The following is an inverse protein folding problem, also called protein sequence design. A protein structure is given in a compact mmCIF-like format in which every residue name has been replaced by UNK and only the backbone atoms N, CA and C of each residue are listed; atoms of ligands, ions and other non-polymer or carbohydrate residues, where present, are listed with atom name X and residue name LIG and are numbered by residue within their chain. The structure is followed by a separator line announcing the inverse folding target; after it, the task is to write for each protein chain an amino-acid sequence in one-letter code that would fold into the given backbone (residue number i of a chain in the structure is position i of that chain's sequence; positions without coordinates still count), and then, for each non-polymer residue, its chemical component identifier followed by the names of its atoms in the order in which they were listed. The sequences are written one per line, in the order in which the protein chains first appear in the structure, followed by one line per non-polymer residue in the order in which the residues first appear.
data_IF_156785565150
#
_entry.id   IF_156785565150
#
_cell.length_a   1.000
_cell.length_b   1.000
_cell.length_c   1.000
_cell.angle_alpha   90.00
_cell.angle_beta   90.00
_cell.angle_gamma   90.00
#
_symmetry.space_group_name_H-M   'P 1'
#
loop_
_entity.id
_entity.type
_entity.pdbx_description
1 polymer ?
#
# COMPACT_ATOMS: atom_id res chain seq x y z
N UNK A 1 50.14 -15.53 24.66
CA UNK A 1 48.84 -16.32 24.08
C UNK A 1 47.83 -16.70 25.30
N UNK A 2 46.96 -15.78 25.31
CA UNK A 2 45.76 -16.00 26.28
C UNK A 2 45.09 -16.69 25.74
N UNK A 3 44.76 -17.70 26.55
CA UNK A 3 43.59 -18.79 26.02
C UNK A 3 42.12 -17.65 26.77
N UNK A 4 41.51 -17.62 25.06
CA UNK A 4 39.58 -16.53 25.67
C UNK A 4 39.05 -17.62 26.63
N UNK A 5 39.03 -18.29 27.88
CA UNK A 5 37.97 -18.85 28.37
C UNK A 5 36.15 -18.98 28.30
N UNK A 6 35.51 -19.94 27.99
CA UNK A 6 34.68 -19.80 27.40
C UNK A 6 33.64 -19.51 28.70
N UNK A 7 33.78 -19.12 29.82
CA UNK A 7 33.65 -17.78 31.06
C UNK A 7 33.51 -16.89 30.94
N UNK A 8 34.83 -16.42 30.30
CA UNK A 8 34.78 -14.71 29.84
C UNK A 8 33.78 -14.35 28.77
N UNK A 9 33.48 -15.35 27.47
CA UNK A 9 32.41 -14.98 26.76
C UNK A 9 31.17 -14.74 27.41
N UNK A 10 30.62 -15.55 28.54
CA UNK A 10 28.82 -15.94 28.88
C UNK A 10 29.43 -14.48 29.68
N UNK A 11 30.06 -14.22 30.74
CA UNK A 11 30.59 -13.02 31.26
C UNK A 11 30.03 -11.76 30.59
N UNK A 12 30.32 -11.47 29.28
CA UNK A 12 30.62 -10.30 28.33
C UNK A 12 29.07 -10.13 27.59
N UNK A 13 28.37 -11.02 28.00
CA UNK A 13 27.14 -10.77 27.18
C UNK A 13 26.26 -10.49 28.25
N UNK A 14 26.09 -11.23 28.96
CA UNK A 14 25.61 -10.35 30.58
C UNK A 14 25.04 -9.17 30.62
N UNK A 15 25.89 -8.40 30.06
CA UNK A 15 25.56 -6.79 30.54
C UNK A 15 25.23 -5.92 29.18
N UNK A 16 24.92 -6.49 27.90
CA UNK A 16 24.41 -5.47 27.19
C UNK A 16 22.82 -6.29 26.70
N UNK A 17 22.22 -6.78 27.67
CA UNK A 17 20.83 -6.90 28.00
C UNK A 17 19.71 -5.96 28.32
N UNK A 18 20.39 -4.25 28.25
CA UNK A 18 19.47 -3.66 28.40
C UNK A 18 18.50 -3.83 27.08
N UNK A 19 17.04 -4.02 27.36
CA UNK A 19 16.24 -3.84 26.64
C UNK A 19 15.61 -2.26 26.20
N UNK A 20 16.41 -1.81 25.28
CA UNK A 20 16.22 -0.65 24.16
C UNK A 20 14.73 -1.37 23.39
N UNK A 21 13.67 -1.22 24.04
CA UNK A 21 12.50 -1.40 23.22
C UNK A 21 12.78 -0.36 22.17
N UNK A 22 13.44 -0.96 21.26
CA UNK A 22 13.34 0.63 20.16
C UNK A 22 11.83 0.71 20.10
N UNK A 23 10.87 1.53 20.55
CA UNK A 23 9.87 1.73 20.09
C UNK A 23 10.58 2.98 18.94
N UNK A 24 10.45 2.52 17.56
CA UNK A 24 10.67 3.25 16.42
C UNK A 24 9.02 4.07 16.97
N UNK A 25 9.49 5.51 16.64
CA UNK A 25 8.61 6.55 16.49
C UNK A 25 7.87 6.07 15.54
N UNK A 26 6.40 5.84 16.11
CA UNK A 26 5.29 6.33 15.48
C UNK A 26 5.12 7.83 14.67
N UNK A 27 5.56 7.81 13.63
CA UNK A 27 6.62 8.64 12.90
C UNK A 27 5.15 9.93 13.25
N UNK A 28 5.25 10.65 14.21
CA UNK A 28 3.94 11.54 14.18
C UNK A 28 3.52 12.45 12.75
N UNK A 29 2.37 11.67 12.36
CA UNK A 29 1.68 12.13 11.78
C UNK A 29 1.40 13.64 12.10
N UNK A 30 2.27 14.99 11.51
CA UNK A 30 1.41 16.20 11.13
C UNK A 30 0.21 16.48 11.71
N UNK A 31 -0.38 16.93 12.84
CA UNK A 31 -2.01 16.75 12.43
C UNK A 31 -2.26 17.73 11.11
N UNK A 32 -3.09 16.96 10.58
CA UNK A 32 -3.77 17.79 9.46
C UNK A 32 -3.09 17.69 8.05
N UNK A 33 -2.38 16.49 8.12
CA UNK A 33 -1.66 15.60 6.70
C UNK A 33 -2.25 14.54 6.55
N UNK A 34 -3.48 14.42 5.53
CA UNK A 34 -4.00 13.56 4.92
C UNK A 34 -3.37 12.55 4.17
N UNK A 35 -3.68 11.03 4.02
CA UNK A 35 -3.23 10.45 3.12
C UNK A 35 -4.22 10.86 1.75
N UNK A 36 -3.15 10.65 0.78
CA UNK A 36 -3.49 10.66 -0.57
C UNK A 36 -3.74 9.38 -1.16
N UNK A 37 -5.06 9.30 -1.51
CA UNK A 37 -5.67 7.61 -1.79
C UNK A 37 -5.68 7.71 -3.61
N UNK A 38 -5.88 6.71 -3.87
CA UNK A 38 -6.51 6.73 -5.40
C UNK A 38 -6.76 5.33 -5.42
N UNK A 39 -7.99 5.40 -6.33
CA UNK A 39 -8.86 3.55 -6.70
C UNK A 39 -8.34 3.70 -8.22
N UNK A 40 -8.00 2.48 -7.94
CA UNK A 40 -7.61 1.65 -9.24
C UNK A 40 -8.57 0.53 -9.89
N UNK A 41 -9.28 0.76 -10.73
CA UNK A 41 -10.95 0.05 -10.73
C UNK A 41 -12.01 0.84 -10.03
N UNK A 42 -13.19 1.38 -11.33
CA UNK A 42 -14.13 1.85 -10.48
C UNK A 42 -15.57 0.84 -10.57
N UNK A 43 -15.38 -0.07 -10.52
CA UNK A 43 -16.57 -1.22 -10.55
C UNK A 43 -16.83 -0.98 -9.50
N UNK A 44 -18.08 -2.09 -9.04
CA UNK A 44 -18.74 -2.55 -7.57
C UNK A 44 -18.11 -2.06 -6.36
N UNK A 45 -17.00 -2.75 -6.34
CA UNK A 45 -15.89 -2.86 -5.14
C UNK A 45 -15.42 -1.40 -5.32
N UNK A 46 -14.90 -1.15 -6.45
CA UNK A 46 -13.32 0.08 -6.18
C UNK A 46 -14.49 1.60 -5.58
N UNK A 47 -15.93 1.77 -6.52
CA UNK A 47 -16.94 2.46 -5.94
C UNK A 47 -17.15 2.68 -4.84
N UNK A 48 -17.03 1.31 -4.65
CA UNK A 48 -17.34 1.18 -2.62
C UNK A 48 -15.92 1.43 -1.93
N UNK A 49 -14.88 1.44 -1.89
CA UNK A 49 -13.54 2.08 -1.47
C UNK A 49 -13.59 3.64 -1.86
N UNK A 50 -14.33 4.06 -2.85
CA UNK A 50 -13.73 5.80 -3.07
C UNK A 50 -14.88 5.88 -2.35
N UNK A 51 -15.94 5.89 -2.14
CA UNK A 51 -16.87 6.13 -1.31
C UNK A 51 -16.92 5.99 0.88
N UNK A 52 -15.94 4.84 0.80
CA UNK A 52 -16.02 4.13 1.96
C UNK A 52 -14.72 5.23 2.24
N UNK A 53 -13.38 5.23 1.77
CA UNK A 53 -12.53 6.25 1.44
C UNK A 53 -12.87 7.51 2.78
N UNK A 54 -13.27 8.23 1.40
CA UNK A 54 -13.92 9.60 1.31
C UNK A 54 -14.33 10.00 2.34
N UNK A 55 -15.12 9.27 3.17
CA UNK A 55 -15.76 9.52 4.62
C UNK A 55 -14.46 9.56 5.92
N UNK A 56 -13.75 9.30 5.40
CA UNK A 56 -12.65 9.13 6.63
C UNK A 56 -11.93 11.08 6.71
N UNK A 57 -11.80 11.52 7.74
CA UNK A 57 -11.25 12.37 7.59
C UNK A 57 -9.66 13.14 7.39
N UNK A 58 -8.85 11.62 7.62
CA UNK A 58 -7.29 11.53 7.29
C UNK A 58 -7.62 11.25 5.94
N UNK A 59 -8.07 10.82 5.12
CA UNK A 59 -8.31 10.80 3.67
C UNK A 59 -8.78 11.58 3.00
N UNK A 60 -7.91 11.75 1.62
CA UNK A 60 -8.11 12.39 0.76
C UNK A 60 -8.53 11.39 -0.96
N UNK A 61 -9.38 11.09 -1.60
CA UNK A 61 -9.32 10.63 -2.66
C UNK A 61 -8.47 11.81 -3.23
N UNK A 62 -7.45 11.62 -4.22
CA UNK A 62 -6.80 12.41 -5.07
C UNK A 62 -6.83 11.90 -6.43
N UNK A 63 -7.46 10.59 -6.67
CA UNK A 63 -7.24 10.24 -8.09
C UNK A 63 -8.20 8.90 -8.03
N UNK A 64 -8.91 8.92 -9.08
CA UNK A 64 -9.84 7.83 -9.91
C UNK A 64 -9.49 7.19 -10.90
N UNK A 65 -9.10 5.73 -11.21
CA UNK A 65 -8.70 5.45 -12.30
C UNK A 65 -9.62 4.39 -13.25
N UNK A 66 -10.05 4.58 -14.38
CA UNK A 66 -10.81 3.35 -14.74
C UNK A 66 -10.48 3.55 -16.35
N UNK A 67 -10.75 2.75 -17.32
CA UNK A 67 -10.67 2.44 -18.74
C UNK A 67 -12.05 2.71 -19.06
N UNK A 68 -13.23 2.57 -18.03
CA UNK A 68 -14.23 2.65 -18.98
C UNK A 68 -14.88 4.38 -18.50
N UNK A 69 -15.30 5.38 -19.32
CA UNK A 69 -15.37 6.43 -19.33
C UNK A 69 -16.51 6.89 -18.58
N UNK A 70 -17.48 6.00 -18.90
CA UNK A 70 -18.92 6.34 -18.10
C UNK A 70 -18.64 5.97 -16.62
N UNK A 71 -18.01 5.06 -16.39
CA UNK A 71 -17.75 4.62 -14.41
C UNK A 71 -16.34 5.81 -13.83
N UNK A 72 -15.85 6.19 -15.11
CA UNK A 72 -14.68 6.92 -13.90
C UNK A 72 -15.64 8.68 -14.37
N UNK A 73 -16.49 8.78 -15.17
CA UNK A 73 -17.32 10.22 -15.44
C UNK A 73 -18.25 10.36 -13.59
N UNK A 74 -19.03 8.90 -13.43
CA UNK A 74 -20.03 8.80 -12.66
C UNK A 74 -19.81 9.06 -11.19
N UNK A 75 -18.45 7.68 -11.09
CA UNK A 75 -17.92 8.50 -9.65
C UNK A 75 -17.01 9.43 -9.62
N UNK A 76 -15.95 10.69 -10.63
CA UNK A 76 -15.91 11.74 -10.31
C UNK A 76 -16.40 12.67 -9.88
N UNK A 77 -18.16 12.51 -10.70
CA UNK A 77 -18.72 13.47 -10.14
C UNK A 77 -19.39 13.37 -8.85
N UNK A 78 -19.27 12.12 -8.32
CA UNK A 78 -19.27 12.25 -6.66
C UNK A 78 -17.93 12.91 -6.07
N UNK A 79 -16.92 13.16 -6.36
CA UNK A 79 -15.53 13.31 -5.81
C UNK A 79 -15.00 14.36 -6.45
N UNK A 80 -15.49 15.57 -6.90
CA UNK A 80 -14.97 16.49 -7.48
C UNK A 80 -13.58 16.86 -7.36
N UNK A 81 -13.03 16.91 -6.83
CA UNK A 81 -11.65 17.02 -6.07
C UNK A 81 -10.55 16.17 -6.75
N UNK A 82 -11.29 14.46 -7.05
CA UNK A 82 -10.17 13.48 -7.20
C UNK A 82 -9.34 14.21 -8.82
N UNK A 83 -9.00 13.55 -9.37
CA UNK A 83 -8.09 13.73 -10.58
C UNK A 83 -8.57 12.82 -11.55
N UNK A 84 -8.98 12.20 -12.68
CA UNK A 84 -9.05 11.32 -13.35
C UNK A 84 -8.67 10.91 -14.12
N UNK A 85 -8.18 9.73 -14.46
CA UNK A 85 -7.18 8.96 -15.22
C UNK A 85 -7.91 7.61 -16.22
N UNK A 86 -7.45 7.45 -17.23
CA UNK A 86 -7.85 6.40 -17.63
C UNK A 86 -6.74 4.95 -18.26
N UNK A 87 -5.27 6.00 -17.26
CA UNK A 87 -4.43 4.98 -17.29
C UNK A 87 -3.66 4.50 -15.95
N UNK A 88 -3.97 3.66 -14.99
CA UNK A 88 -3.31 3.16 -13.97
C UNK A 88 -2.25 4.09 -13.50
N UNK A 89 -0.73 3.85 -14.58
CA UNK A 89 0.44 4.28 -14.92
C UNK A 89 0.66 5.89 -14.34
N UNK A 90 -0.56 6.70 -15.04
CA UNK A 90 -0.73 7.82 -15.04
C UNK A 90 -0.50 8.70 -13.25
N UNK A 91 -1.75 7.44 -12.34
CA UNK A 91 -1.43 7.68 -10.93
C UNK A 91 -0.41 7.32 -10.09
N UNK A 92 0.55 6.29 -10.66
CA UNK A 92 1.72 5.83 -10.48
C UNK A 92 2.41 6.79 -10.36
N UNK A 93 2.68 7.40 -11.87
CA UNK A 93 3.99 8.94 -11.63
C UNK A 93 3.82 9.62 -10.73
N UNK A 94 2.12 10.02 -10.44
CA UNK A 94 1.92 11.18 -9.42
C UNK A 94 2.66 10.93 -7.88
N UNK A 95 3.90 11.71 -7.72
CA UNK A 95 4.07 11.46 -6.26
C UNK A 95 3.63 12.01 -5.34
N UNK A 96 2.43 12.67 -5.23
CA UNK A 96 1.70 13.03 -4.10
C UNK A 96 0.26 11.99 -3.94
N UNK A 97 0.68 11.18 -4.47
CA UNK A 97 -0.18 9.68 -3.82
C UNK A 97 0.70 9.28 -3.12
N UNK A 98 0.06 8.74 -2.10
CA UNK A 98 0.68 7.83 -1.08
C UNK A 98 0.37 6.54 -1.21
N UNK A 99 -1.04 6.02 -1.37
CA UNK A 99 -1.46 4.93 -1.47
C UNK A 99 -2.78 4.54 -2.71
N UNK A 100 -2.92 3.27 -3.31
CA UNK A 100 -3.52 2.55 -3.86
C UNK A 100 -4.30 1.56 -3.28
N UNK A 101 -6.03 1.63 -3.73
CA UNK A 101 -6.97 0.71 -4.10
C UNK A 101 -6.73 -0.11 -5.18
N UNK A 102 -6.75 -1.09 -5.62
CA UNK A 102 -6.71 -2.10 -6.33
C UNK A 102 -7.79 -2.59 -6.57
N UNK A 103 -8.88 -2.47 -7.37
CA UNK A 103 -10.16 -3.12 -7.37
C UNK A 103 -10.49 -3.77 -8.83
N UNK A 104 -9.40 -3.55 -9.47
CA UNK A 104 -9.92 -4.16 -10.95
C UNK A 104 -10.23 -5.67 -11.21
N UNK A 105 -10.39 -5.63 -12.46
CA UNK A 105 -10.69 -7.26 -12.68
C UNK A 105 -9.87 -8.55 -12.22
N UNK A 106 -10.03 -9.59 -11.72
CA UNK A 106 -8.71 -10.60 -11.33
C UNK A 106 -7.22 -10.20 -11.78
N UNK A 107 -7.39 -10.53 -12.85
CA UNK A 107 -6.17 -10.80 -13.83
C UNK A 107 -5.20 -9.39 -13.80
N UNK A 108 -5.88 -8.51 -13.83
CA UNK A 108 -5.24 -7.36 -13.14
C UNK A 108 -4.38 -6.56 -12.03
N UNK A 109 -4.97 -7.46 -11.03
CA UNK A 109 -4.88 -7.37 -9.41
C UNK A 109 -3.03 -7.42 -9.24
N UNK A 110 -2.47 -8.34 -9.42
CA UNK A 110 -1.17 -8.69 -9.61
C UNK A 110 -0.05 -7.94 -10.35
N UNK A 111 -0.42 -7.52 -11.45
CA UNK A 111 0.46 -6.22 -12.40
C UNK A 111 0.50 -5.07 -11.76
N UNK A 112 -1.37 -4.32 -11.73
CA UNK A 112 -1.18 -3.41 -11.05
C UNK A 112 -0.37 -3.52 -9.16
N UNK A 113 -0.71 -4.11 -8.94
CA UNK A 113 -0.26 -4.14 -7.62
C UNK A 113 1.46 -4.23 -7.14
N UNK A 114 1.62 -4.97 -7.90
CA UNK A 114 3.28 -4.65 -8.95
C UNK A 114 3.73 -3.50 -9.10
N UNK A 115 3.04 -2.92 -10.14
CA UNK A 115 3.82 -1.65 -10.33
C UNK A 115 3.11 -0.70 -9.29
N UNK A 116 2.31 -0.45 -8.50
CA UNK A 116 2.30 0.21 -7.74
C UNK A 116 3.57 0.05 -6.64
N UNK A 117 4.18 -0.99 -6.25
CA UNK A 117 4.68 -1.16 -4.73
C UNK A 117 6.11 -0.71 -5.60
N UNK A 118 6.36 -1.05 -6.79
CA UNK A 118 7.85 -0.40 -7.43
C UNK A 118 7.71 1.00 -7.77
N UNK A 119 6.46 1.77 -7.83
CA UNK A 119 6.37 3.41 -7.66
C UNK A 119 6.52 3.68 -5.96
N UNK A 120 6.51 2.97 -5.36
CA UNK A 120 6.55 2.92 -3.44
C UNK A 120 5.93 3.76 -3.11
N UNK A 121 4.42 2.63 -3.57
CA UNK A 121 2.79 3.37 -3.20
C UNK A 121 2.65 1.96 -1.95
N UNK A 122 1.86 2.83 -0.77
CA UNK A 122 1.01 1.78 0.09
C UNK A 122 0.36 0.93 -1.30
N UNK A 123 -0.31 -0.51 -0.83
CA UNK A 123 -1.15 -1.21 -1.89
C UNK A 123 -2.31 -1.67 -0.89
N UNK A 124 -3.30 -1.62 -1.52
CA UNK A 124 -4.53 -2.43 -0.61
C UNK A 124 -5.21 -2.72 -2.00
N UNK A 125 -5.31 -4.02 -2.30
CA UNK A 125 -5.68 -4.88 -3.30
C UNK A 125 -6.59 -5.71 -3.37
N UNK A 126 -7.82 -5.96 -3.88
CA UNK A 126 -9.01 -6.59 -3.62
C UNK A 126 -8.38 -8.84 -4.14
N UNK A 127 -9.26 -9.24 -3.00
CA UNK A 127 -9.54 -10.36 -3.73
C UNK A 127 -9.43 -11.01 -4.66
N UNK A 128 -9.46 -12.45 -5.32
CA UNK A 128 -8.24 -12.63 -5.09
C UNK A 128 -6.70 -12.14 -5.92
N UNK A 129 -5.39 -11.60 -4.78
CA UNK A 129 -4.85 -10.96 -5.11
C UNK A 129 -4.38 -11.57 -6.05
N UNK A 130 -4.04 -12.60 -6.32
CA UNK A 130 -3.34 -13.39 -7.35
C UNK A 130 -4.20 -14.28 -8.59
N UNK A 131 -4.27 -14.50 -9.40
CA UNK A 131 -4.55 -16.13 -10.20
C UNK A 131 -4.48 -17.54 -9.99
N UNK A 132 -2.51 -17.34 -10.04
CA UNK A 132 -1.57 -18.13 -10.19
C UNK A 132 -1.12 -18.29 -8.91
N UNK A 133 -0.75 -19.24 -8.01
CA UNK A 133 0.24 -19.53 -7.44
C UNK A 133 1.91 -19.07 -7.03
N UNK A 134 2.17 -18.68 -8.41
CA UNK A 134 3.54 -18.00 -9.16
C UNK A 134 3.42 -16.29 -8.67
N UNK A 135 2.55 -15.72 -9.61
CA UNK A 135 1.77 -14.24 -9.25
C UNK A 135 2.10 -14.08 -7.84
N UNK A 136 1.20 -14.77 -6.88
CA UNK A 136 1.03 -14.90 -4.93
C UNK A 136 2.43 -14.48 -4.84
N UNK A 137 3.67 -15.74 -5.07
CA UNK A 137 4.98 -15.85 -4.50
C UNK A 137 5.78 -14.29 -5.41
N UNK A 138 5.48 -14.15 -6.59
CA UNK A 138 5.93 -12.92 -6.80
C UNK A 138 5.67 -11.40 -6.04
N UNK A 139 3.93 -11.65 -5.94
CA UNK A 139 3.85 -10.02 -5.37
C UNK A 139 4.10 -10.70 -3.59
N UNK A 140 4.00 -11.22 -2.98
CA UNK A 140 4.63 -11.50 -1.81
C UNK A 140 6.26 -11.17 -1.49
N UNK A 141 7.49 -11.56 -2.46
CA UNK A 141 8.41 -11.54 -2.77
C UNK A 141 8.80 -9.78 -2.92
N UNK A 142 7.83 -9.01 -3.58
CA UNK A 142 8.09 -7.73 -4.02
C UNK A 142 7.75 -6.91 -2.86
N UNK A 143 6.46 -7.31 -2.16
CA UNK A 143 6.15 -6.47 -0.73
C UNK A 143 7.23 -6.41 -0.14
N UNK A 144 7.70 -8.03 0.04
CA UNK A 144 8.66 -7.75 1.40
C UNK A 144 10.40 -7.22 1.18
N UNK A 145 9.72 -6.70 0.02
CA UNK A 145 11.18 -5.53 -0.68
C UNK A 145 11.22 -4.42 -0.65
N UNK A 146 9.77 -4.07 -0.12
CA UNK A 146 9.54 -2.16 -0.78
C UNK A 146 9.45 -2.19 1.00
N UNK A 147 9.65 -1.15 1.52
CA UNK A 147 9.19 0.15 2.45
C UNK A 147 8.18 0.58 2.67
N UNK A 148 6.45 -0.42 1.78
CA UNK A 148 5.32 0.12 2.12
C UNK A 148 4.56 -0.83 2.54
N UNK A 149 3.53 -0.64 2.72
CA UNK A 149 2.26 -1.51 3.39
C UNK A 149 1.68 -2.07 2.32
N UNK A 150 1.53 -3.59 2.04
CA UNK A 150 0.57 -3.81 1.03
C UNK A 150 -0.76 -5.36 2.31
N UNK A 151 -1.17 -4.56 1.87
CA UNK A 151 -2.72 -5.68 2.19
C UNK A 151 -3.72 -6.48 0.80
N UNK A 152 -4.11 -7.59 0.88
CA UNK A 152 -4.79 -7.96 0.76
C UNK A 152 -6.47 -7.82 0.95
N UNK A 153 -7.48 -7.85 0.26
CA UNK A 153 -8.71 -7.46 1.08
C UNK A 153 -8.84 -8.70 1.76
N UNK A 154 -9.94 -8.73 2.77
CA UNK A 154 -10.07 -10.08 3.99
C UNK A 154 -11.75 -10.73 2.60
N UNK A 155 -11.73 -12.02 3.25
CA UNK A 155 -12.93 -12.70 1.97
C UNK A 155 -14.18 -12.39 2.79
#
# INVERSE_FOLDING_TARGET
MAACSRRTFLTAAALSAGTASLVLPRAARAEGVKIRHAVIGLGGQGTRHARVLSGFPDCEIAALCDVDPERLAKVGEKLPGAKLHDDFRRVLEDKSIDSVSVATPDHWHTPVALAALAAGKHVYVEKPCAQTLHEARTLRDAAARCAVFARVAPE
#
